data_IF_899089862770
#
_entry.id   IF_899089862770
#
_cell.length_a   1.000
_cell.length_b   1.000
_cell.length_c   1.000
_cell.angle_alpha   90.00
_cell.angle_beta   90.00
_cell.angle_gamma   90.00
#
_symmetry.space_group_name_H-M   'P 1'
#
loop_
_entity.id
_entity.type
_entity.pdbx_description
1 polymer ?
#
# COMPACT_ATOMS: atom_id res chain seq x y z
N UNK A 1 29.02 57.45 -39.47
CA UNK A 1 27.36 57.07 -39.31
C UNK A 1 27.41 55.67 -39.34
N UNK A 2 28.40 54.53 -39.92
CA UNK A 2 28.35 53.37 -39.86
C UNK A 2 28.29 52.53 -38.45
N UNK A 3 29.85 53.70 -37.58
CA UNK A 3 29.69 53.11 -36.24
C UNK A 3 28.60 52.75 -35.25
N UNK A 4 27.14 53.62 -35.66
CA UNK A 4 26.58 53.36 -35.00
C UNK A 4 25.55 52.53 -35.20
N UNK A 5 25.57 52.41 -36.48
CA UNK A 5 24.57 51.00 -36.87
C UNK A 5 24.80 49.67 -36.28
N UNK A 6 26.49 49.74 -36.30
CA UNK A 6 26.50 48.19 -36.30
C UNK A 6 26.22 48.23 -34.47
N UNK A 7 26.05 49.28 -33.79
CA UNK A 7 25.57 49.26 -32.27
C UNK A 7 24.54 48.70 -31.88
N UNK A 8 23.42 48.85 -33.14
CA UNK A 8 22.57 48.68 -32.64
C UNK A 8 22.23 47.51 -33.76
N UNK A 9 22.58 47.41 -34.58
CA UNK A 9 22.63 45.51 -34.81
C UNK A 9 23.09 44.67 -33.75
N UNK A 10 24.12 44.82 -32.71
CA UNK A 10 24.36 44.22 -31.83
C UNK A 10 23.47 44.09 -30.62
N UNK A 11 22.58 44.45 -30.50
CA UNK A 11 21.31 44.70 -29.37
C UNK A 11 20.21 44.19 -29.71
N UNK A 12 20.18 44.58 -30.86
CA UNK A 12 19.09 43.83 -31.26
C UNK A 12 19.39 41.99 -31.79
N UNK A 13 20.06 42.04 -32.19
CA UNK A 13 20.93 40.39 -32.01
C UNK A 13 20.88 40.07 -30.48
N UNK A 14 21.24 40.70 -30.00
CA UNK A 14 21.29 40.33 -28.10
C UNK A 14 19.76 40.17 -27.58
N UNK A 15 19.22 40.81 -28.04
CA UNK A 15 17.29 40.92 -27.62
C UNK A 15 16.85 39.74 -28.12
N UNK A 16 17.29 39.61 -29.66
CA UNK A 16 16.61 38.30 -29.82
C UNK A 16 17.19 37.07 -29.16
N UNK A 17 18.34 37.13 -28.90
CA UNK A 17 18.90 35.55 -28.50
C UNK A 17 18.11 35.85 -27.11
N UNK A 18 18.18 37.15 -25.84
CA UNK A 18 17.33 36.76 -24.54
C UNK A 18 16.29 36.30 -25.41
N UNK A 19 15.26 36.55 -26.16
CA UNK A 19 14.19 36.45 -26.83
C UNK A 19 13.85 34.68 -26.39
N UNK A 20 14.63 34.11 -27.45
CA UNK A 20 14.88 32.76 -27.63
C UNK A 20 15.01 31.90 -26.41
N UNK A 21 15.57 32.39 -25.29
CA UNK A 21 16.30 32.01 -24.10
C UNK A 21 14.98 31.64 -23.15
N UNK A 22 13.80 32.60 -23.24
CA UNK A 22 13.02 33.18 -22.47
C UNK A 22 11.49 32.10 -22.99
N UNK A 23 11.37 31.47 -24.00
CA UNK A 23 10.77 30.87 -24.76
C UNK A 23 10.77 29.55 -24.82
N UNK A 24 12.21 28.81 -24.03
CA UNK A 24 12.22 27.53 -23.54
C UNK A 24 11.52 26.95 -22.50
N UNK A 25 10.77 28.19 -21.80
CA UNK A 25 10.45 27.81 -20.22
C UNK A 25 9.38 27.27 -20.21
N UNK A 26 8.54 26.73 -22.12
CA UNK A 26 6.74 26.00 -21.45
C UNK A 26 7.31 24.89 -21.33
N UNK A 27 7.53 24.72 -20.13
CA UNK A 27 6.58 23.32 -19.49
C UNK A 27 5.46 23.07 -19.82
N UNK A 28 5.43 21.87 -20.15
CA UNK A 28 4.15 21.44 -21.10
C UNK A 28 3.83 20.59 -19.48
N UNK A 29 3.07 21.23 -18.67
CA UNK A 29 2.14 20.77 -17.52
C UNK A 29 1.24 19.54 -18.46
N UNK A 30 1.92 18.48 -18.18
CA UNK A 30 1.63 17.32 -18.78
C UNK A 30 0.28 17.25 -17.63
N UNK A 31 -1.28 16.86 -18.41
CA UNK A 31 -2.36 16.41 -17.55
C UNK A 31 -2.09 15.27 -16.70
N UNK A 32 -1.47 15.83 -15.67
CA UNK A 32 -1.51 14.87 -14.57
C UNK A 32 -2.53 13.50 -14.14
N UNK A 33 -3.45 14.12 -14.62
CA UNK A 33 -4.72 13.25 -14.08
C UNK A 33 -5.35 12.41 -15.42
N UNK A 34 -4.81 12.69 -16.70
CA UNK A 34 -4.95 11.12 -17.56
C UNK A 34 -3.74 10.47 -17.87
N UNK A 35 -2.48 10.75 -17.58
CA UNK A 35 -1.67 9.68 -16.92
C UNK A 35 -1.68 8.80 -15.80
N UNK A 36 -2.30 9.11 -14.88
CA UNK A 36 -2.88 8.79 -13.64
C UNK A 36 -3.69 7.58 -14.00
N UNK A 37 -4.58 7.80 -14.53
CA UNK A 37 -5.79 6.86 -14.97
C UNK A 37 -4.91 5.84 -16.35
N UNK A 38 -4.56 6.58 -17.24
CA UNK A 38 -3.57 5.57 -18.61
C UNK A 38 -2.87 4.59 -17.82
N UNK A 39 -1.78 4.76 -16.83
CA UNK A 39 -0.91 4.29 -15.80
C UNK A 39 -1.69 3.31 -15.06
N UNK A 40 -2.44 3.34 -14.27
CA UNK A 40 -3.19 2.54 -13.50
C UNK A 40 -3.83 1.54 -13.64
N UNK A 41 -4.36 1.25 -15.16
CA UNK A 41 -4.68 0.58 -15.78
C UNK A 41 -4.15 -1.04 -15.97
N UNK A 42 -2.92 -0.80 -16.44
CA UNK A 42 -1.74 -1.09 -16.45
C UNK A 42 -0.55 -1.59 -15.32
N UNK A 43 -0.81 -1.37 -14.14
CA UNK A 43 0.28 -0.86 -13.27
C UNK A 43 -0.22 -2.46 -12.34
N UNK A 44 0.92 -3.27 -12.25
CA UNK A 44 0.91 -4.08 -10.85
C UNK A 44 0.49 -3.54 -9.56
N UNK A 45 -0.18 -4.34 -8.40
CA UNK A 45 0.04 -3.82 -7.34
C UNK A 45 0.25 -4.77 -6.74
N UNK A 46 1.12 -5.59 -6.33
CA UNK A 46 2.12 -6.62 -5.35
C UNK A 46 1.22 -6.60 -4.31
N UNK A 47 0.84 -7.35 -3.53
CA UNK A 47 0.58 -7.00 -2.20
C UNK A 47 1.75 -8.18 -1.27
N UNK A 48 2.51 -7.07 -0.44
CA UNK A 48 3.58 -8.16 0.72
C UNK A 48 2.93 -8.08 2.37
N UNK A 49 3.52 -8.77 2.36
CA UNK A 49 3.65 -9.04 4.27
C UNK A 49 4.85 -9.61 4.95
N UNK A 50 5.34 -8.63 5.57
CA UNK A 50 6.75 -8.93 5.99
C UNK A 50 6.59 -10.17 7.64
N UNK A 51 7.41 -10.83 7.35
CA UNK A 51 7.45 -11.55 9.01
C UNK A 51 8.52 -11.90 9.55
N UNK A 52 8.83 -11.98 10.42
CA UNK A 52 10.15 -11.95 11.43
C UNK A 52 9.98 -12.73 12.23
N UNK A 53 10.15 -14.19 11.16
CA UNK A 53 10.18 -16.01 11.86
C UNK A 53 11.44 -16.60 12.54
N UNK A 54 12.50 -15.17 12.66
CA UNK A 54 13.83 -15.76 12.53
C UNK A 54 14.44 -15.28 13.64
N UNK A 55 15.78 -15.70 14.11
CA UNK A 55 16.51 -13.99 14.40
C UNK A 55 17.08 -13.43 13.48
N UNK A 56 18.09 -14.28 12.66
CA UNK A 56 18.49 -13.69 11.55
C UNK A 56 17.88 -13.18 10.20
N UNK A 57 16.94 -14.39 9.25
CA UNK A 57 16.43 -14.16 8.44
C UNK A 57 14.91 -13.19 8.84
N UNK A 58 14.38 -13.08 7.69
CA UNK A 58 13.02 -12.25 7.62
C UNK A 58 12.06 -12.64 6.23
N UNK A 59 11.34 -12.79 6.35
CA UNK A 59 10.26 -13.68 5.70
C UNK A 59 8.97 -12.12 4.62
N UNK A 60 9.55 -12.19 2.99
CA UNK A 60 8.56 -11.43 2.83
C UNK A 60 7.58 -12.59 1.61
N UNK A 61 6.51 -11.93 2.16
CA UNK A 61 5.29 -13.05 1.64
C UNK A 61 4.91 -12.00 0.35
N UNK A 62 4.92 -12.87 -0.68
CA UNK A 62 4.16 -11.65 -2.25
C UNK A 62 2.74 -12.38 -2.25
N UNK A 63 1.93 -11.57 -3.00
CA UNK A 63 1.06 -11.91 -4.12
C UNK A 63 0.53 -10.75 -5.31
N UNK A 64 0.30 -11.77 -6.07
CA UNK A 64 0.07 -10.80 -7.29
C UNK A 64 -1.25 -11.30 -8.35
N UNK A 65 -1.99 -10.44 -8.76
CA UNK A 65 -3.43 -10.73 -9.72
C UNK A 65 -2.66 -11.01 -10.87
N UNK A 66 -2.95 -12.13 -11.13
CA UNK A 66 -2.80 -12.46 -12.70
C UNK A 66 -3.45 -11.88 -13.50
N UNK A 67 -4.52 -11.05 -13.48
CA UNK A 67 -5.24 -10.56 -14.43
C UNK A 67 -4.58 -8.89 -14.14
N UNK A 68 -3.80 -8.43 -13.45
CA UNK A 68 -2.68 -7.22 -13.76
C UNK A 68 -1.23 -7.40 -14.81
N UNK A 69 -1.73 -8.95 -14.83
CA UNK A 69 0.04 -8.83 -15.51
C UNK A 69 -0.67 -9.11 -17.17
N UNK A 70 0.74 -9.24 -18.03
CA UNK A 70 0.85 -9.88 -19.45
C UNK A 70 0.86 -10.96 -19.85
N UNK A 71 0.08 -11.83 -20.03
CA UNK A 71 0.37 -13.79 -20.38
C UNK A 71 0.83 -13.06 -21.81
N UNK A 72 1.83 -14.23 -22.36
CA UNK A 72 2.18 -14.61 -24.27
C UNK A 72 2.36 -15.93 -24.06
N UNK A 73 2.29 -16.15 -25.29
CA UNK A 73 2.57 -17.74 -25.70
C UNK A 73 3.66 -17.28 -27.14
N UNK A 74 4.25 -18.30 -27.45
CA UNK A 74 5.04 -18.92 -28.24
C UNK A 74 4.47 -18.55 -29.38
N UNK A 75 3.61 -20.48 -29.44
CA UNK A 75 2.91 -20.06 -30.79
C UNK A 75 1.35 -20.57 -30.28
N UNK A 76 0.48 -20.78 -30.90
CA UNK A 76 -0.87 -21.35 -30.69
C UNK A 76 -1.52 -22.31 -29.79
N UNK A 77 -0.18 -23.12 -29.94
CA UNK A 77 -0.13 -24.40 -29.17
C UNK A 77 0.57 -24.71 -27.72
N UNK A 78 1.21 -23.57 -27.45
CA UNK A 78 2.01 -23.12 -26.24
C UNK A 78 1.02 -22.90 -25.22
N UNK A 79 1.08 -23.03 -23.45
CA UNK A 79 0.67 -22.66 -22.62
C UNK A 79 0.76 -20.95 -22.85
N UNK A 80 0.09 -20.34 -22.13
CA UNK A 80 0.16 -18.75 -21.53
C UNK A 80 1.33 -18.48 -20.63
N UNK A 81 2.05 -17.43 -20.40
CA UNK A 81 3.49 -17.55 -19.75
C UNK A 81 3.32 -16.20 -19.14
N UNK A 82 3.14 -15.88 -18.28
CA UNK A 82 4.01 -14.60 -17.02
C UNK A 82 5.11 -14.63 -16.51
N UNK A 83 6.23 -13.32 -17.03
CA UNK A 83 6.87 -13.18 -16.03
C UNK A 83 7.04 -12.58 -15.46
N UNK A 84 7.34 -12.51 -13.72
CA UNK A 84 7.59 -11.69 -13.17
C UNK A 84 8.57 -11.52 -12.35
N UNK A 85 10.04 -10.13 -12.25
CA UNK A 85 11.11 -10.11 -11.90
C UNK A 85 10.84 -9.25 -10.79
N UNK A 86 11.07 -9.60 -9.25
CA UNK A 86 11.26 -9.01 -8.20
C UNK A 86 12.72 -8.54 -7.58
N UNK A 87 13.20 -7.77 -7.60
CA UNK A 87 14.48 -7.49 -7.34
C UNK A 87 14.43 -6.91 -5.97
N UNK A 88 15.37 -7.11 -4.71
CA UNK A 88 15.02 -6.60 -3.61
C UNK A 88 16.10 -5.93 -2.98
N UNK A 89 16.49 -4.67 -2.06
CA UNK A 89 17.61 -4.21 -1.26
C UNK A 89 16.91 -3.87 -0.02
N UNK A 90 17.76 -4.36 1.10
CA UNK A 90 17.48 -4.20 1.98
C UNK A 90 18.62 -2.91 3.08
N UNK A 91 17.88 -2.53 3.34
CA UNK A 91 19.28 -1.25 4.54
C UNK A 91 18.85 -1.60 5.61
N UNK A 92 19.75 -0.90 6.58
CA UNK A 92 19.87 -0.58 7.90
C UNK A 92 19.76 1.02 7.82
N UNK A 93 18.83 1.39 8.99
CA UNK A 93 18.89 2.75 9.18
C UNK A 93 20.12 3.67 9.72
N UNK A 94 20.40 4.77 9.16
CA UNK A 94 21.51 5.33 9.49
C UNK A 94 22.45 4.44 8.43
N UNK A 95 22.59 3.67 7.58
CA UNK A 95 23.95 3.07 6.82
C UNK A 95 22.85 2.98 5.07
N UNK A 96 24.22 3.81 4.27
CA UNK A 96 23.47 3.91 2.78
C UNK A 96 23.69 2.78 1.97
N UNK A 97 24.81 2.21 2.79
CA UNK A 97 24.81 0.57 1.94
C UNK A 97 24.24 -0.39 2.04
N UNK A 98 23.23 -0.99 1.03
CA UNK A 98 22.58 -2.60 1.28
C UNK A 98 23.02 -3.21 2.08
N UNK A 99 22.57 -3.70 2.73
CA UNK A 99 22.92 -4.82 3.94
C UNK A 99 22.72 -6.47 3.35
N UNK A 100 21.71 -6.28 2.70
CA UNK A 100 21.22 -7.76 1.85
C UNK A 100 20.62 -7.44 0.24
N UNK A 101 20.92 -8.30 -0.54
CA UNK A 101 20.03 -7.74 -2.17
C UNK A 101 20.25 -9.11 -3.06
N UNK A 102 18.85 -9.10 -3.60
CA UNK A 102 18.85 -10.22 -4.42
C UNK A 102 17.69 -9.93 -5.54
N UNK A 103 17.84 -10.95 -6.15
CA UNK A 103 16.25 -11.20 -7.42
C UNK A 103 15.73 -12.86 -7.61
N UNK A 104 14.51 -12.40 -7.31
CA UNK A 104 14.00 -13.38 -8.05
C UNK A 104 12.66 -13.31 -9.10
N UNK A 105 12.66 -15.02 -9.72
CA UNK A 105 12.32 -14.77 -11.35
C UNK A 105 11.30 -15.70 -11.12
N UNK A 106 9.82 -15.20 -10.78
CA UNK A 106 8.11 -15.91 -11.24
C UNK A 106 7.97 -16.26 -12.44
N UNK A 107 7.91 -17.39 -12.87
CA UNK A 107 7.20 -17.76 -14.04
C UNK A 107 5.37 -18.33 -13.60
N UNK A 108 4.29 -17.77 -13.96
CA UNK A 108 3.28 -18.35 -14.01
C UNK A 108 3.26 -19.11 -15.26
N UNK A 109 2.61 -20.12 -15.28
CA UNK A 109 2.45 -20.64 -16.48
C UNK A 109 1.22 -21.24 -16.82
N UNK A 110 0.17 -21.20 -17.36
CA UNK A 110 -1.34 -21.70 -17.23
C UNK A 110 -1.62 -21.70 -18.87
N UNK A 111 -3.10 -22.39 -18.79
CA UNK A 111 -3.26 -23.01 -20.26
C UNK A 111 -4.48 -22.15 -20.80
N UNK A 112 -5.09 -21.84 -19.23
CA UNK A 112 -6.10 -20.71 -19.64
C UNK A 112 -5.71 -19.53 -18.97
N UNK A 113 -6.08 -18.05 -18.99
CA UNK A 113 -5.87 -16.94 -17.98
C UNK A 113 -7.16 -16.90 -17.21
N UNK A 114 -6.77 -17.30 -15.77
CA UNK A 114 -8.12 -17.39 -14.87
C UNK A 114 -7.41 -15.82 -14.07
N UNK A 115 -8.30 -15.42 -12.96
CA UNK A 115 -8.23 -14.59 -12.26
C UNK A 115 -8.07 -15.24 -11.02
N UNK A 116 -6.73 -15.01 -10.34
CA UNK A 116 -6.11 -15.54 -9.37
C UNK A 116 -4.70 -15.24 -8.74
N UNK A 117 -4.69 -15.62 -7.43
CA UNK A 117 -3.31 -14.69 -6.91
C UNK A 117 -1.83 -15.90 -7.32
N UNK A 118 -0.58 -15.37 -7.72
CA UNK A 118 0.26 -15.43 -7.87
C UNK A 118 1.06 -15.74 -6.16
N UNK A 119 1.26 -16.56 -5.21
CA UNK A 119 1.36 -16.41 -4.18
C UNK A 119 3.06 -17.24 -3.90
N UNK A 120 3.49 -16.61 -3.05
CA UNK A 120 4.89 -17.00 -2.63
C UNK A 120 5.79 -16.26 -2.27
N UNK A 121 6.75 -16.36 -1.75
CA UNK A 121 7.74 -16.08 -0.75
C UNK A 121 9.29 -15.90 -1.27
N UNK A 122 10.47 -15.24 -0.07
CA UNK A 122 11.77 -15.57 -0.32
C UNK A 122 12.00 -14.59 0.92
N UNK A 123 13.30 -14.99 1.52
CA UNK A 123 13.72 -14.48 2.93
C UNK A 123 14.60 -13.58 3.10
N UNK A 124 15.30 -12.69 3.07
CA UNK A 124 16.29 -12.02 3.72
C UNK A 124 16.81 -11.48 4.79
N UNK A 125 18.22 -10.97 4.52
CA UNK A 125 18.94 -10.98 5.94
C UNK A 125 18.54 -9.39 6.70
N UNK A 126 18.28 -9.64 7.78
CA UNK A 126 18.00 -9.18 8.69
C UNK A 126 18.15 -8.66 10.14
N UNK A 127 19.24 -8.65 10.94
CA UNK A 127 19.71 -9.42 12.36
C UNK A 127 18.54 -8.54 13.18
N UNK A 128 18.17 -9.36 14.41
CA UNK A 128 17.68 -9.10 15.88
C UNK A 128 18.09 -7.63 16.19
N UNK A 129 17.32 -6.44 16.80
CA UNK A 129 17.82 -5.53 17.26
C UNK A 129 17.73 -4.36 16.13
N UNK A 130 17.65 -4.83 14.51
CA UNK A 130 17.87 -3.71 13.75
C UNK A 130 16.65 -3.06 13.09
N UNK A 131 16.68 -2.02 12.63
CA UNK A 131 15.58 -1.49 12.07
C UNK A 131 16.23 -1.07 10.94
N UNK A 132 15.27 -0.82 10.15
CA UNK A 132 15.29 -0.05 8.34
C UNK A 132 14.44 -0.43 7.47
N UNK A 133 14.61 -0.82 6.13
CA UNK A 133 13.63 -0.75 5.30
C UNK A 133 14.36 -1.70 4.10
N UNK A 134 12.65 -2.40 3.66
CA UNK A 134 13.36 -3.09 2.21
C UNK A 134 12.78 -2.37 1.02
N UNK A 135 13.47 -2.08 -0.35
CA UNK A 135 13.17 -1.74 -1.41
C UNK A 135 12.76 -2.45 -2.24
N UNK A 136 11.31 -2.94 -2.43
CA UNK A 136 11.05 -4.07 -3.85
C UNK A 136 10.76 -3.55 -4.85
N UNK A 137 11.08 -3.89 -5.66
CA UNK A 137 10.93 -3.56 -7.33
C UNK A 137 10.64 -4.69 -8.15
N UNK A 138 8.88 -4.46 -8.72
CA UNK A 138 8.08 -5.74 -8.95
C UNK A 138 8.47 -5.24 -10.37
N UNK A 139 8.54 -5.55 -11.57
CA UNK A 139 8.45 -5.74 -12.86
C UNK A 139 7.94 -7.23 -13.46
N UNK A 140 6.91 -6.70 -14.52
CA UNK A 140 6.66 -7.87 -14.99
C UNK A 140 7.42 -7.10 -16.70
N UNK A 141 7.91 -8.43 -16.52
CA UNK A 141 9.03 -8.60 -17.75
C UNK A 141 8.15 -8.99 -19.27
N UNK A 142 7.36 -9.12 -19.56
CA UNK A 142 6.10 -9.59 -20.88
C UNK A 142 6.13 -7.63 -20.94
N UNK A 143 5.52 -7.24 -20.39
CA UNK A 143 5.46 -5.75 -20.43
C UNK A 143 6.28 -4.72 -20.06
N UNK A 144 7.49 -4.97 -19.40
CA UNK A 144 8.36 -4.27 -19.32
C UNK A 144 8.10 -2.83 -17.96
N UNK A 145 7.11 -2.94 -17.31
CA UNK A 145 6.87 -2.01 -16.55
C UNK A 145 7.42 -2.66 -15.27
N UNK A 146 7.64 -1.41 -14.33
CA UNK A 146 8.17 -1.84 -13.02
C UNK A 146 7.26 -1.10 -11.96
N UNK A 147 7.02 -1.31 -10.37
CA UNK A 147 6.59 -0.60 -9.18
C UNK A 147 7.53 -0.70 -8.35
N UNK A 148 7.47 0.54 -7.90
CA UNK A 148 8.76 0.15 -6.31
C UNK A 148 8.09 0.56 -5.44
N UNK A 149 8.06 -0.38 -4.26
CA UNK A 149 7.58 -0.27 -2.90
C UNK A 149 8.66 -0.22 -1.79
N UNK A 150 8.34 0.53 -0.74
CA UNK A 150 9.25 0.67 0.46
C UNK A 150 8.28 -0.03 1.97
N UNK A 151 9.13 -0.86 2.33
CA UNK A 151 8.51 -1.24 3.28
C UNK A 151 9.32 -1.41 4.54
N UNK A 152 8.58 -0.49 5.47
CA UNK A 152 9.57 -0.37 7.09
C UNK A 152 9.42 -1.62 7.58
N UNK A 153 11.08 -1.81 8.00
CA UNK A 153 11.21 -2.79 8.89
C UNK A 153 11.62 -3.02 10.57
N UNK A 154 11.26 -3.26 11.37
CA UNK A 154 11.40 -3.26 12.47
C UNK A 154 11.61 -4.40 13.47
N UNK A 155 12.67 -4.65 14.08
CA UNK A 155 13.19 -6.22 14.38
C UNK A 155 14.42 -5.53 15.54
N UNK A 156 14.00 -4.49 16.07
CA UNK A 156 14.13 -3.69 17.46
C UNK A 156 13.05 -4.00 18.15
N UNK A 157 11.80 -3.64 17.82
CA UNK A 157 10.81 -3.46 18.60
C UNK A 157 10.31 -4.76 18.71
N UNK A 158 10.05 -5.51 20.02
CA UNK A 158 9.16 -6.57 20.14
C UNK A 158 8.29 -6.66 19.72
N UNK A 159 7.11 -8.24 19.48
CA UNK A 159 5.72 -8.09 19.25
C UNK A 159 5.12 -6.92 18.43
N UNK A 160 5.44 -6.19 17.41
CA UNK A 160 5.15 -4.98 16.53
C UNK A 160 5.07 -6.40 15.68
N UNK A 161 3.62 -5.68 14.58
CA UNK A 161 3.03 -6.55 14.08
C UNK A 161 3.75 -7.71 12.75
N UNK A 162 5.03 -7.45 12.48
CA UNK A 162 5.75 -7.93 12.20
C UNK A 162 6.16 -9.44 12.08
N UNK A 163 6.41 -9.43 13.91
CA UNK A 163 5.92 -10.85 14.34
C UNK A 163 5.41 -11.61 14.40
N UNK A 164 3.80 -11.28 13.65
CA UNK A 164 2.57 -12.20 13.51
C UNK A 164 2.56 -12.49 12.11
N UNK A 165 2.05 -13.51 11.61
CA UNK A 165 1.59 -14.27 10.28
C UNK A 165 0.22 -14.29 10.50
N UNK A 166 -0.73 -13.97 10.12
CA UNK A 166 -2.26 -14.07 9.64
C UNK A 166 -2.53 -14.38 8.80
N UNK A 167 -3.18 -15.93 9.07
CA UNK A 167 -3.94 -16.74 7.73
C UNK A 167 -5.29 -17.21 7.94
N UNK A 168 -6.51 -17.00 7.07
CA UNK A 168 -7.64 -17.64 6.84
C UNK A 168 -7.94 -19.15 7.17
N UNK A 169 -8.92 -19.85 7.36
CA UNK A 169 -8.80 -20.73 7.46
C UNK A 169 -8.19 -22.02 5.95
N UNK A 170 -8.21 -21.07 4.53
CA UNK A 170 -7.94 -21.77 3.38
C UNK A 170 -6.28 -21.71 3.59
N UNK A 171 -5.79 -21.34 4.51
CA UNK A 171 -3.88 -21.37 5.14
C UNK A 171 -3.52 -20.38 4.10
N UNK A 172 -4.29 -19.18 3.55
CA UNK A 172 -3.70 -18.36 2.36
C UNK A 172 -3.59 -16.96 3.58
N UNK A 173 -2.70 -16.27 3.13
CA UNK A 173 -2.10 -15.20 3.93
C UNK A 173 -2.78 -13.88 4.00
N UNK A 174 -2.97 -12.96 5.00
CA UNK A 174 -4.09 -11.42 5.08
C UNK A 174 -2.76 -10.86 4.71
N UNK A 175 -2.92 -10.36 3.58
CA UNK A 175 -1.96 -9.08 3.52
C UNK A 175 -2.27 -7.88 4.57
N UNK A 176 -3.43 -7.51 4.18
CA UNK A 176 -3.74 -6.08 4.65
C UNK A 176 -4.52 -6.44 6.18
N UNK A 177 -4.65 -5.37 6.44
CA UNK A 177 -4.62 -4.88 8.07
C UNK A 177 -7.11 -4.88 8.08
N UNK A 178 -7.14 -5.42 6.99
CA UNK A 178 -8.88 -5.33 7.29
C UNK A 178 -9.17 -6.43 6.92
N UNK A 179 -10.04 -6.39 7.07
CA UNK A 179 -10.95 -8.13 6.95
C UNK A 179 -12.00 -8.19 6.33
N UNK A 180 -11.97 -8.92 4.85
CA UNK A 180 -13.34 -8.63 4.22
C UNK A 180 -14.81 -9.60 4.59
N UNK A 181 -14.37 -10.82 4.70
CA UNK A 181 -15.37 -12.03 5.24
C UNK A 181 -14.74 -13.11 5.85
N UNK A 182 -13.29 -12.48 6.63
CA UNK A 182 -12.79 -14.00 6.92
C UNK A 182 -13.74 -14.31 8.16
N UNK A 183 -14.01 -15.31 8.48
CA UNK A 183 -14.98 -15.92 9.96
C UNK A 183 -14.21 -16.53 10.81
N UNK A 184 -13.18 -17.26 10.42
CA UNK A 184 -11.71 -17.23 11.12
C UNK A 184 -10.99 -17.17 10.66
N UNK A 185 -9.59 -16.80 11.82
CA UNK A 185 -8.09 -16.68 11.26
C UNK A 185 -7.45 -17.42 12.21
N UNK A 186 -6.13 -18.00 11.17
CA UNK A 186 -4.93 -18.58 12.42
C UNK A 186 -3.80 -17.65 12.36
N UNK A 187 -3.46 -17.25 13.75
CA UNK A 187 -2.21 -16.30 13.73
C UNK A 187 -1.55 -17.05 14.30
N UNK A 188 0.07 -16.74 13.94
CA UNK A 188 1.28 -17.38 13.99
C UNK A 188 1.74 -16.26 14.52
N UNK A 189 2.98 -16.50 15.64
CA UNK A 189 3.98 -16.22 16.31
C UNK A 189 4.96 -16.46 16.64
N UNK A 190 6.03 -15.88 15.90
CA UNK A 190 7.53 -15.76 16.52
C UNK A 190 7.60 -16.12 17.49
N UNK A 191 6.99 -15.85 18.97
CA UNK A 191 7.34 -16.07 19.85
C UNK A 191 7.16 -17.09 20.65
N UNK A 192 7.44 -18.45 20.51
CA UNK A 192 6.86 -19.84 20.64
C UNK A 192 6.91 -19.83 22.24
N UNK A 193 7.16 -18.95 23.52
CA UNK A 193 7.46 -19.17 24.80
C UNK A 193 6.28 -18.28 25.45
N UNK A 194 5.53 -17.43 24.40
CA UNK A 194 3.76 -16.91 24.97
C UNK A 194 3.32 -18.34 24.96
N UNK A 195 2.29 -18.64 25.89
CA UNK A 195 1.24 -19.29 26.09
C UNK A 195 -0.06 -18.85 25.69
N UNK A 196 -0.19 -17.27 25.47
CA UNK A 196 -1.40 -16.39 25.00
C UNK A 196 -1.58 -15.45 24.38
N UNK A 197 -2.78 -15.52 23.78
CA UNK A 197 -2.60 -14.13 23.06
C UNK A 197 -3.61 -13.09 23.51
N UNK A 198 -3.55 -12.20 23.59
CA UNK A 198 -4.21 -11.06 24.78
C UNK A 198 -5.50 -10.10 23.06
N UNK A 199 -6.60 -10.48 23.28
CA UNK A 199 -7.29 -9.39 22.34
C UNK A 199 -8.77 -8.68 22.69
N UNK A 200 -7.89 -7.55 22.39
CA UNK A 200 -8.98 -6.11 22.86
C UNK A 200 -9.65 -5.59 21.87
N UNK A 201 -10.87 -6.03 21.65
CA UNK A 201 -12.21 -5.56 20.79
C UNK A 201 -12.62 -4.01 21.00
N UNK A 202 -12.77 -3.28 20.31
CA UNK A 202 -13.66 -1.93 20.19
C UNK A 202 -14.45 -2.08 19.11
N UNK A 203 -15.99 -2.00 19.57
CA UNK A 203 -16.46 -2.63 18.47
C UNK A 203 -18.19 -1.31 18.07
N UNK A 204 -17.67 -0.30 18.30
CA UNK A 204 -19.02 0.84 18.47
C UNK A 204 -18.95 2.04 18.24
N UNK A 205 -17.41 2.64 18.65
CA UNK A 205 -17.46 4.16 18.09
C UNK A 205 -15.86 4.60 17.30
N UNK A 206 -15.81 4.70 16.40
CA UNK A 206 -14.33 5.68 15.63
C UNK A 206 -14.82 6.94 16.20
N UNK A 207 -13.93 7.36 16.66
CA UNK A 207 -13.72 8.80 17.28
C UNK A 207 -13.89 9.64 15.65
N UNK A 208 -14.74 10.38 15.08
CA UNK A 208 -14.56 11.23 13.88
C UNK A 208 -13.53 11.52 13.79
N UNK A 209 -12.53 11.39 12.70
CA UNK A 209 -11.44 12.10 12.16
C UNK A 209 -10.76 13.55 12.83
N UNK A 210 -9.77 13.49 13.43
CA UNK A 210 -9.41 15.08 13.52
C UNK A 210 -9.39 15.94 12.79
N UNK A 211 -9.99 17.11 12.33
CA UNK A 211 -9.93 17.88 11.49
C UNK A 211 -7.97 17.83 10.92
N UNK A 212 -7.79 18.18 10.05
CA UNK A 212 -6.38 17.90 9.68
C UNK A 212 -5.44 19.26 10.22
N UNK A 213 -5.81 20.15 10.83
CA UNK A 213 -5.41 21.32 11.50
C UNK A 213 -5.31 21.34 13.21
N UNK A 214 -5.84 20.46 13.29
CA UNK A 214 -6.19 20.07 14.90
C UNK A 214 -4.86 19.09 15.21
N UNK A 215 -4.06 20.21 16.56
CA UNK A 215 -2.73 19.54 17.34
C UNK A 215 -3.10 18.27 17.42
N UNK A 216 -1.89 16.95 16.80
CA UNK A 216 -2.10 15.84 16.63
C UNK A 216 -1.21 15.33 18.04
N UNK A 217 -1.16 16.30 19.25
CA UNK A 217 -0.49 15.63 20.53
C UNK A 217 -1.94 15.17 21.46
N UNK A 218 -2.92 16.19 21.35
CA UNK A 218 -4.28 16.13 22.05
C UNK A 218 -5.58 15.03 21.62
N UNK A 219 -4.91 14.52 20.52
CA UNK A 219 -5.91 13.28 19.86
C UNK A 219 -5.33 11.90 20.01
N UNK A 220 -4.77 11.67 21.82
CA UNK A 220 -4.59 10.45 21.99
C UNK A 220 -6.19 9.76 22.36
N UNK A 221 -6.60 9.02 20.94
CA UNK A 221 -8.01 8.08 20.47
C UNK A 221 -7.08 6.93 21.88
N UNK A 222 -8.03 7.18 22.84
CA UNK A 222 -8.73 6.04 24.30
C UNK A 222 -9.56 5.09 23.45
N UNK A 223 -8.80 4.64 22.51
CA UNK A 223 -10.36 3.17 22.04
C UNK A 223 -10.56 2.49 23.71
N UNK A 224 -11.83 2.55 23.76
CA UNK A 224 -12.82 2.04 25.11
C UNK A 224 -12.62 0.52 24.18
N UNK A 225 -12.02 -0.02 25.10
CA UNK A 225 -12.19 -1.67 24.87
C UNK A 225 -13.47 -1.93 25.34
N UNK A 226 -14.37 -2.67 24.18
CA UNK A 226 -15.59 -3.21 24.48
C UNK A 226 -15.62 -4.57 25.55
N UNK A 227 -14.60 -5.35 24.85
CA UNK A 227 -14.66 -6.71 24.83
C UNK A 227 -12.80 -7.20 24.91
N UNK A 228 -12.44 -7.96 25.81
CA UNK A 228 -11.07 -8.45 26.22
C UNK A 228 -11.43 -10.25 25.78
N UNK A 229 -10.14 -10.62 25.55
CA UNK A 229 -10.49 -11.94 25.21
C UNK A 229 -8.97 -12.49 25.71
N UNK A 230 -8.53 -13.52 26.06
CA UNK A 230 -7.30 -14.35 26.19
C UNK A 230 -7.76 -15.47 25.22
N UNK A 231 -6.73 -15.53 24.25
CA UNK A 231 -6.75 -17.16 23.12
C UNK A 231 -5.39 -17.51 23.96
N UNK A 232 -6.11 -19.00 23.81
CA UNK A 232 -4.73 -20.01 24.16
C UNK A 232 -4.17 -20.33 23.00
N UNK A 233 -2.87 -21.11 23.35
CA UNK A 233 -2.07 -21.03 21.96
C UNK A 233 -2.47 -23.33 22.09
N UNK A 234 -2.66 -23.08 20.60
CA UNK A 234 -2.87 -24.10 19.95
C UNK A 234 -1.36 -25.09 19.82
N UNK A 235 -1.92 -26.39 19.87
CA UNK A 235 -0.56 -27.49 19.48
C UNK A 235 0.80 -27.11 18.36
N UNK A 236 0.07 -26.74 17.60
CA UNK A 236 0.88 -25.98 16.51
C UNK A 236 1.50 -24.97 16.53
N UNK A 237 1.58 -24.32 18.03
CA UNK A 237 1.84 -23.20 18.13
C UNK A 237 1.47 -21.66 17.49
N UNK A 238 0.04 -22.35 16.97
CA UNK A 238 -0.87 -21.10 16.44
C UNK A 238 -2.12 -20.37 17.67
N UNK A 239 -2.97 -19.61 17.19
CA UNK A 239 -3.84 -19.08 17.65
C UNK A 239 -5.06 -18.88 17.16
N UNK A 240 -6.72 -19.26 17.39
CA UNK A 240 -7.51 -19.34 16.60
C UNK A 240 -8.36 -18.31 16.80
N UNK A 241 -8.77 -17.50 16.07
CA UNK A 241 -9.73 -16.14 16.37
C UNK A 241 -10.65 -16.23 15.24
N UNK A 242 -11.88 -16.00 16.08
CA UNK A 242 -12.94 -15.53 14.90
C UNK A 242 -13.45 -13.96 15.04
N UNK A 243 -12.97 -13.89 14.06
CA UNK A 243 -13.51 -11.67 13.88
C UNK A 243 -14.66 -11.46 14.33
N UNK A 244 -15.07 -10.04 14.95
CA UNK A 244 -16.45 -10.03 15.11
C UNK A 244 -16.98 -9.66 13.62
N UNK A 245 -17.80 -9.43 13.17
CA UNK A 245 -18.72 -8.78 12.33
C UNK A 245 -18.89 -7.00 12.31
N UNK A 246 -17.97 -6.28 12.86
CA UNK A 246 -17.65 -4.81 12.68
C UNK A 246 -16.44 -4.36 13.96
N UNK A 247 -15.53 -3.79 13.48
CA UNK A 247 -15.15 -3.19 14.77
C UNK A 247 -13.41 -3.24 14.34
N UNK A 248 -12.65 -3.30 15.50
CA UNK A 248 -10.99 -2.60 15.57
C UNK A 248 -10.62 -3.42 16.45
N UNK A 249 -10.18 -4.48 16.11
CA UNK A 249 -9.09 -5.74 16.78
C UNK A 249 -7.92 -5.53 16.82
N UNK A 250 -7.18 -5.34 18.11
CA UNK A 250 -6.03 -5.52 18.80
C UNK A 250 -5.38 -6.81 19.44
N UNK A 251 -4.38 -7.02 18.90
CA UNK A 251 -4.02 -8.40 19.57
C UNK A 251 -2.37 -8.09 20.05
N UNK A 252 -1.90 -8.68 21.15
CA UNK A 252 -1.30 -8.41 21.82
C UNK A 252 -0.33 -9.76 22.86
N UNK A 253 0.91 -9.50 23.06
CA UNK A 253 1.58 -10.39 23.01
C UNK A 253 1.67 -10.47 25.14
N UNK A 254 1.85 -9.16 25.02
CA UNK A 254 1.91 -8.25 25.77
C UNK A 254 1.66 -7.44 26.27
N UNK A 255 0.59 -7.37 27.61
CA UNK A 255 -0.14 -6.14 27.66
C UNK A 255 0.36 -5.05 28.56
N UNK A 256 1.92 -4.90 29.07
CA UNK A 256 2.55 -3.56 29.57
C UNK A 256 3.01 -2.66 28.44
N UNK A 257 2.82 -3.86 27.28
CA UNK A 257 3.07 -2.57 26.34
C UNK A 257 2.12 -2.56 25.11
N UNK A 258 2.08 -1.57 24.20
CA UNK A 258 1.12 -0.86 23.39
C UNK A 258 1.30 -1.76 21.87
N UNK A 259 2.82 -2.35 22.24
CA UNK A 259 2.83 -3.37 20.58
C UNK A 259 1.61 -5.05 20.63
N UNK A 260 2.01 -4.81 19.31
CA UNK A 260 1.25 -5.51 18.53
C UNK A 260 0.59 -5.84 17.33
N UNK A 261 -0.54 -6.51 16.71
CA UNK A 261 -1.18 -5.84 15.61
C UNK A 261 -2.97 -5.66 15.87
N UNK A 262 -3.11 -4.42 14.48
CA UNK A 262 -4.43 -4.35 14.98
C UNK A 262 -5.13 -4.98 13.17
N UNK A 263 -6.29 -5.25 13.55
CA UNK A 263 -6.75 -5.49 12.26
C UNK A 263 -8.23 -5.49 11.96
N UNK A 264 -8.88 -4.58 11.15
CA UNK A 264 -10.26 -3.70 11.26
C UNK A 264 -10.85 -4.85 10.44
N UNK A 265 -11.83 -4.94 11.01
CA UNK A 265 -13.47 -5.09 10.21
C UNK A 265 -14.35 -4.10 9.82
N UNK A 266 -14.63 -3.57 8.74
CA UNK A 266 -15.94 -3.01 8.35
C UNK A 266 -16.84 -3.67 7.45
N UNK A 267 -17.84 -2.76 7.36
CA UNK A 267 -18.80 -2.70 6.37
C UNK A 267 -18.84 -3.68 4.98
N UNK A 268 -19.63 -4.55 4.70
CA UNK A 268 -19.59 -5.20 3.45
C UNK A 268 -18.83 -4.79 2.20
N UNK A 269 -18.44 -3.42 2.37
CA UNK A 269 -18.43 -2.98 0.70
C UNK A 269 -16.73 -2.10 1.09
N UNK A 270 -15.97 -2.37 2.19
CA UNK A 270 -14.84 -1.40 2.73
C UNK A 270 -14.06 -2.90 2.20
N UNK A 271 -12.79 -2.66 1.95
CA UNK A 271 -12.23 -1.43 0.74
C UNK A 271 -12.59 -1.12 -0.69
N UNK A 272 -13.41 -2.32 -1.04
CA UNK A 272 -13.87 -1.96 -2.26
C UNK A 272 -14.56 -1.50 -2.90
N UNK A 273 -14.60 0.01 -2.91
CA UNK A 273 -15.22 0.65 -3.56
C UNK A 273 -15.30 0.39 -4.84
N UNK A 274 -16.30 0.07 -5.64
CA UNK A 274 -16.18 -0.27 -6.92
C UNK A 274 -16.85 0.51 -7.74
N UNK A 275 -17.70 1.64 -7.12
CA UNK A 275 -18.95 2.45 -8.39
C UNK A 275 -18.57 3.82 -7.81
N UNK A 276 -18.54 4.69 -8.43
CA UNK A 276 -18.15 6.41 -7.90
C UNK A 276 -19.67 6.41 -7.18
N UNK A 277 -21.03 6.26 -7.42
CA UNK A 277 -22.25 5.62 -6.01
C UNK A 277 -21.83 5.60 -4.54
N UNK A 278 -20.97 4.68 -4.87
CA UNK A 278 -20.56 4.26 -3.55
C UNK A 278 -19.34 4.96 -2.85
N UNK A 279 -18.75 5.70 -3.61
CA UNK A 279 -17.59 6.79 -3.21
C UNK A 279 -18.15 7.68 -2.61
N UNK A 280 -19.34 8.25 -2.98
CA UNK A 280 -20.13 9.32 -2.75
C UNK A 280 -20.30 9.17 -0.69
N UNK A 281 -20.31 8.04 -0.21
CA UNK A 281 -20.50 8.03 1.21
C UNK A 281 -19.06 8.51 2.03
N UNK A 282 -17.89 8.12 1.33
CA UNK A 282 -16.68 8.38 2.15
C UNK A 282 -16.48 10.31 2.30
N UNK A 283 -16.68 10.54 0.86
CA UNK A 283 -16.66 11.88 -0.02
C UNK A 283 -16.98 12.70 1.02
N UNK A 284 -18.57 12.45 2.03
CA UNK A 284 -19.39 13.31 2.99
C UNK A 284 -18.62 13.71 3.64
N UNK A 285 -17.61 13.22 4.49
CA UNK A 285 -16.97 13.54 5.63
C UNK A 285 -15.86 14.68 5.29
N UNK A 286 -15.55 14.76 4.04
CA UNK A 286 -14.33 15.99 3.53
C UNK A 286 -15.05 16.89 2.75
N UNK A 287 -15.99 17.29 2.38
CA UNK A 287 -16.49 17.90 1.48
C UNK A 287 -17.59 18.95 2.59
N UNK A 288 -17.77 20.20 2.13
CA UNK A 288 -18.71 20.53 2.46
C UNK A 288 -20.37 20.63 2.32
N UNK A 289 -21.34 20.57 2.91
CA UNK A 289 -22.70 20.31 2.56
C UNK A 289 -22.88 20.53 1.09
N UNK A 290 -22.48 21.84 0.19
CA UNK A 290 -22.44 22.32 -1.11
C UNK A 290 -22.15 21.60 -2.16
N UNK A 291 -21.02 21.56 -1.74
CA UNK A 291 -19.89 20.42 -2.34
C UNK A 291 -20.53 19.45 -2.53
N UNK A 292 -20.97 18.46 -0.93
CA UNK A 292 -21.99 16.98 -1.48
C UNK A 292 -22.72 17.31 -1.75
N UNK A 293 -23.89 18.31 -1.75
CA UNK A 293 -25.27 18.46 -2.77
C UNK A 293 -24.92 18.14 -4.32
N UNK A 294 -23.80 19.54 -4.53
CA UNK A 294 -23.50 19.04 -6.15
C UNK A 294 -23.01 17.68 -6.37
N UNK A 295 -22.63 17.18 -5.86
CA UNK A 295 -22.02 16.16 -6.16
C UNK A 295 -22.63 14.64 -6.43
N UNK A 296 -23.81 14.92 -5.85
CA UNK A 296 -25.14 13.76 -5.23
C UNK A 296 -25.88 14.11 -6.20
N UNK A 297 -26.24 15.13 -6.66
CA UNK A 297 -27.12 15.85 -7.78
C UNK A 297 -26.46 15.97 -8.80
N UNK A 298 -25.53 15.31 -9.58
CA UNK A 298 -24.39 15.67 -11.01
C UNK A 298 -24.98 14.10 -11.82
N UNK A 299 -25.75 14.49 -12.60
CA UNK A 299 -25.91 13.32 -13.74
C UNK A 299 -24.60 12.28 -13.81
N UNK A 300 -23.69 12.42 -13.60
CA UNK A 300 -22.23 11.94 -13.78
C UNK A 300 -21.19 11.85 -12.70
N UNK A 301 -21.54 11.27 -11.85
CA UNK A 301 -21.22 11.01 -10.40
C UNK A 301 -19.58 11.21 -9.98
N UNK A 302 -19.18 10.20 -11.26
CA UNK A 302 -17.74 9.84 -10.99
C UNK A 302 -16.86 11.45 -11.68
N UNK A 303 -17.30 11.86 -12.34
CA UNK A 303 -17.39 13.40 -13.08
C UNK A 303 -17.14 14.57 -11.45
N UNK A 304 -18.07 14.41 -10.97
CA UNK A 304 -18.30 15.29 -9.80
C UNK A 304 -17.11 15.04 -8.78
N UNK A 305 -17.38 13.60 -8.91
CA UNK A 305 -15.88 13.18 -7.70
C UNK A 305 -14.77 13.77 -7.94
N UNK A 306 -13.93 13.34 -9.50
CA UNK A 306 -13.05 13.44 -9.55
C UNK A 306 -12.58 15.32 -9.93
N UNK A 307 -13.67 16.15 -9.99
CA UNK A 307 -13.69 17.35 -10.59
C UNK A 307 -13.08 18.07 -8.11
N UNK A 308 -14.22 17.60 -7.79
CA UNK A 308 -14.01 17.71 -6.32
C UNK A 308 -12.64 17.41 -5.54
N UNK A 309 -11.79 16.16 -6.34
CA UNK A 309 -10.42 16.16 -5.91
C UNK A 309 -9.54 16.77 -7.02
N UNK A 310 -9.80 17.05 -7.82
CA UNK A 310 -8.94 18.66 -8.75
C UNK A 310 -8.71 19.57 -7.57
N UNK A 311 -10.14 20.23 -7.29
CA UNK A 311 -10.16 21.43 -6.56
C UNK A 311 -9.63 21.26 -5.61
N UNK A 312 -9.77 20.32 -4.80
CA UNK A 312 -8.96 20.21 -3.25
C UNK A 312 -7.66 20.00 -3.31
N UNK A 313 -7.37 19.08 -4.50
CA UNK A 313 -5.75 19.09 -4.79
C UNK A 313 -4.68 20.76 -4.90
N UNK A 314 -5.30 21.37 -5.90
CA UNK A 314 -4.67 22.41 -6.26
C UNK A 314 -4.99 23.28 -5.51
N UNK A 315 -5.68 23.29 -4.28
CA UNK A 315 -5.61 24.27 -3.01
C UNK A 315 -5.00 24.35 -2.17
N UNK A 316 -4.08 23.52 -2.15
CA UNK A 316 -3.13 22.98 -0.59
C UNK A 316 -1.68 23.29 -1.03
N UNK A 317 -1.59 24.61 -2.25
CA UNK A 317 -0.50 25.02 -2.00
C UNK A 317 -0.33 26.57 -0.59
#
# INVERSE_FOLDING_TARGET
MIFTMLKRLNIFYLFILTMFWLCNGCVTTQNISNNFMENNLNTIHPSYKIYHGNEVFSTVYYAFKSNELLYTRANKNSSFQSKIKVKYLVFEEGNRSAIDTGSLLIIDEVNDVKNQNIIGHFEFNLPVQKKGYIKLETRDENRGRSVKTFIYLDKLNDYNEQFFLVKDVSKNIVYDNYLSNEKELVIHSYFNTKKALFVNHNSTYFPLASPPFSNPDKSSFNFKTSKALLLSKNSDFSFNYNPPEFGLVHFQLDTTTKNGFTLFQFQEHFPNIKTADEMIHPVRFICTKEEFQKIRTNSDVKQAIDEFWLKKGNTSD
#
